data_IF_403807990336
#
_entry.id   IF_403807990336
#
_cell.length_a   1.000
_cell.length_b   1.000
_cell.length_c   1.000
_cell.angle_alpha   90.00
_cell.angle_beta   90.00
_cell.angle_gamma   90.00
#
_symmetry.space_group_name_H-M   'P 1'
#
loop_
_entity.id
_entity.type
_entity.pdbx_description
1 polymer ?
#
# COMPACT_ATOMS: atom_id res chain seq x y z
N UNK A 1 -15.35 10.65 18.39
CA UNK A 1 -14.88 10.75 16.83
C UNK A 1 -15.81 9.26 16.47
N UNK A 2 -16.63 8.71 15.62
CA UNK A 2 -17.80 7.65 15.14
C UNK A 2 -16.57 6.89 14.34
N UNK A 3 -16.39 5.65 14.94
CA UNK A 3 -15.29 4.69 14.38
C UNK A 3 -16.87 3.36 13.72
N UNK A 4 -17.44 3.88 13.22
CA UNK A 4 -18.97 2.84 12.44
C UNK A 4 -18.41 3.33 11.14
N UNK A 5 -18.35 4.11 10.73
CA UNK A 5 -17.86 4.64 9.55
C UNK A 5 -16.45 4.43 8.51
N UNK A 6 -15.53 4.42 9.27
CA UNK A 6 -14.32 3.56 8.94
C UNK A 6 -14.42 2.18 8.80
N UNK A 7 -15.11 1.58 10.17
CA UNK A 7 -15.63 0.37 9.86
C UNK A 7 -16.21 -0.40 8.58
N UNK A 8 -16.94 0.56 8.50
CA UNK A 8 -17.99 -0.04 7.52
C UNK A 8 -17.14 0.25 5.61
N UNK A 9 -16.25 0.98 6.04
CA UNK A 9 -15.23 1.76 4.80
C UNK A 9 -14.30 0.86 4.30
N UNK A 10 -13.93 0.25 5.69
CA UNK A 10 -12.99 -1.19 5.84
C UNK A 10 -13.97 -2.39 5.65
N UNK A 11 -14.93 -2.88 5.53
CA UNK A 11 -15.24 -3.97 4.84
C UNK A 11 -14.86 -4.88 6.11
N UNK A 12 -14.90 -4.42 7.66
CA UNK A 12 -14.69 -5.23 8.80
C UNK A 12 -14.83 -4.35 9.90
N UNK A 13 -15.97 -4.62 10.61
CA UNK A 13 -16.25 -4.35 11.98
C UNK A 13 -15.33 -4.70 13.31
N UNK A 14 -14.62 -4.21 14.23
CA UNK A 14 -13.98 -5.02 14.93
C UNK A 14 -14.68 -5.52 16.07
N UNK A 15 -14.29 -6.49 16.52
CA UNK A 15 -14.59 -6.82 18.08
C UNK A 15 -14.15 -6.49 19.35
N UNK A 16 -13.06 -5.94 19.07
CA UNK A 16 -12.02 -5.28 20.35
C UNK A 16 -11.71 -3.98 19.68
N UNK A 17 -12.30 -3.19 19.93
CA UNK A 17 -12.55 -1.93 19.44
C UNK A 17 -10.80 -0.89 20.42
N UNK A 18 -10.04 -1.27 20.87
CA UNK A 18 -8.67 -1.17 21.43
C UNK A 18 -7.90 -1.34 20.42
N UNK A 19 -7.93 -2.46 19.51
CA UNK A 19 -6.93 -2.56 18.63
C UNK A 19 -7.10 -1.44 17.31
N UNK A 20 -8.58 -1.37 17.06
CA UNK A 20 -8.69 -0.08 15.92
C UNK A 20 -7.89 1.00 16.47
N UNK A 21 -8.08 1.37 17.56
CA UNK A 21 -7.87 2.36 18.54
C UNK A 21 -6.10 2.83 18.37
N UNK A 22 -5.55 1.81 18.37
CA UNK A 22 -4.33 1.26 18.46
C UNK A 22 -3.64 1.60 17.26
N UNK A 23 -4.31 1.00 16.23
CA UNK A 23 -3.76 0.88 14.71
C UNK A 23 -4.23 2.40 14.64
N UNK A 24 -4.63 3.14 14.41
CA UNK A 24 -4.87 4.64 14.09
C UNK A 24 -4.05 5.26 15.03
N UNK A 25 -3.46 4.96 15.96
CA UNK A 25 -2.61 5.58 16.94
C UNK A 25 -1.22 6.11 16.17
N UNK A 26 -0.85 7.29 15.77
CA UNK A 26 0.89 7.39 15.31
C UNK A 26 1.82 7.43 16.95
N UNK A 27 3.38 7.10 16.78
CA UNK A 27 3.85 6.96 17.92
C UNK A 27 4.47 8.32 18.71
N UNK A 28 3.86 9.44 17.53
CA UNK A 28 3.95 11.02 18.04
C UNK A 28 2.69 11.63 19.15
N UNK A 29 1.56 10.41 19.58
CA UNK A 29 0.38 11.22 20.36
C UNK A 29 0.55 9.81 21.45
N UNK A 30 1.19 8.39 21.75
CA UNK A 30 1.01 7.72 22.49
C UNK A 30 2.07 6.45 22.55
N UNK A 31 2.71 6.25 24.03
CA UNK A 31 3.56 4.64 23.70
C UNK A 31 2.67 3.58 23.26
N UNK A 32 1.44 3.76 23.73
CA UNK A 32 0.54 2.66 22.79
C UNK A 32 0.35 2.76 21.25
N UNK A 33 1.35 2.62 20.44
CA UNK A 33 1.03 3.05 19.06
C UNK A 33 1.03 1.78 17.97
N UNK A 34 0.82 2.04 16.75
CA UNK A 34 0.88 1.53 15.69
C UNK A 34 1.60 0.42 15.27
N UNK A 35 2.89 1.03 15.05
CA UNK A 35 4.17 0.26 14.42
C UNK A 35 4.36 -1.25 14.68
N UNK A 36 4.51 -1.85 16.13
CA UNK A 36 4.02 -3.55 15.85
C UNK A 36 3.30 -3.96 14.88
N UNK A 37 1.81 -3.19 14.99
CA UNK A 37 0.59 -3.94 14.21
C UNK A 37 1.03 -3.38 12.55
N UNK A 38 1.52 -2.45 12.28
CA UNK A 38 2.42 -2.07 10.79
C UNK A 38 3.40 -3.06 10.55
N UNK A 39 3.50 -3.34 11.53
CA UNK A 39 5.07 -4.73 10.90
C UNK A 39 4.30 -5.86 11.02
N UNK A 40 3.39 -6.35 11.70
CA UNK A 40 2.79 -7.44 11.42
C UNK A 40 1.84 -7.58 10.60
N UNK A 41 0.58 -6.50 10.06
CA UNK A 41 0.11 -5.86 8.68
C UNK A 41 1.19 -6.33 7.15
N UNK A 42 2.04 -5.42 7.32
CA UNK A 42 3.04 -5.66 6.30
C UNK A 42 3.38 -7.16 5.78
N UNK A 43 3.66 -7.92 7.07
CA UNK A 43 3.70 -8.99 6.49
C UNK A 43 2.55 -9.92 6.00
N UNK A 44 1.40 -9.78 6.77
CA UNK A 44 0.12 -10.21 5.92
C UNK A 44 0.21 -9.78 4.72
N UNK A 45 0.31 -8.55 4.55
CA UNK A 45 -0.61 -8.11 3.52
C UNK A 45 0.65 -8.50 2.04
N UNK A 46 1.98 -8.84 2.18
CA UNK A 46 2.88 -9.48 1.49
C UNK A 46 2.77 -10.91 1.05
N UNK A 47 2.28 -11.55 2.15
CA UNK A 47 1.71 -12.86 2.20
C UNK A 47 -0.18 -13.02 1.15
N UNK A 48 -0.53 -12.67 1.36
CA UNK A 48 -2.06 -12.25 0.43
C UNK A 48 -1.80 -11.91 -0.73
N UNK A 49 -1.29 -10.77 -0.84
CA UNK A 49 -0.95 -10.22 -2.26
C UNK A 49 -0.19 -11.16 -3.23
N UNK A 50 0.62 -11.82 -2.84
CA UNK A 50 1.47 -13.19 -3.22
C UNK A 50 0.60 -13.95 -3.91
N UNK A 51 0.04 -14.73 -2.43
CA UNK A 51 -0.89 -15.93 -3.07
C UNK A 51 -1.99 -15.30 -3.92
N UNK A 52 -2.88 -14.12 -4.25
CA UNK A 52 -3.33 -13.64 -5.27
C UNK A 52 -3.03 -13.62 -6.50
N UNK A 53 -2.09 -13.27 -6.38
CA UNK A 53 -0.87 -12.90 -7.88
C UNK A 53 -0.46 -14.61 -8.27
N UNK A 54 0.05 -15.57 -7.52
CA UNK A 54 0.08 -16.55 -7.98
C UNK A 54 -1.57 -17.52 -8.48
N UNK A 55 -2.29 -17.22 -7.97
CA UNK A 55 -3.94 -17.51 -8.13
C UNK A 55 -4.01 -17.27 -9.83
N UNK A 56 -4.24 -15.91 -9.61
CA UNK A 56 -4.74 -15.20 -10.44
C UNK A 56 -3.67 -15.08 -11.94
N UNK A 57 -2.13 -14.93 -11.93
CA UNK A 57 -1.40 -15.07 -12.85
C UNK A 57 -0.40 -16.14 -13.26
N UNK A 58 -0.89 -17.25 -13.60
CA UNK A 58 -0.49 -18.85 -13.66
C UNK A 58 1.15 -18.40 -14.63
N UNK A 59 0.90 -18.04 -15.62
CA UNK A 59 1.51 -18.18 -16.41
C UNK A 59 2.85 -17.22 -16.72
N UNK A 60 2.92 -16.01 -15.30
CA UNK A 60 4.25 -15.45 -15.39
C UNK A 60 5.49 -16.35 -14.10
N UNK A 61 6.53 -15.09 -14.63
CA UNK A 61 7.67 -15.84 -13.89
C UNK A 61 7.52 -15.44 -12.43
N UNK A 62 8.98 -15.98 -11.56
CA UNK A 62 8.92 -15.46 -10.20
C UNK A 62 9.00 -13.65 -10.03
N UNK A 63 9.85 -13.15 -11.13
CA UNK A 63 10.64 -11.97 -11.33
C UNK A 63 9.70 -10.62 -11.52
N UNK A 64 8.40 -11.14 -12.42
CA UNK A 64 7.33 -11.10 -12.66
C UNK A 64 6.39 -10.43 -11.61
N UNK A 65 6.18 -11.71 -10.84
CA UNK A 65 5.11 -11.86 -9.46
C UNK A 65 5.72 -10.94 -8.90
N UNK A 66 7.23 -10.81 -8.39
CA UNK A 66 8.04 -10.59 -7.32
C UNK A 66 7.46 -8.68 -7.33
N UNK A 67 8.03 -8.26 -8.85
CA UNK A 67 7.86 -7.11 -9.13
C UNK A 67 6.03 -6.37 -9.18
N UNK A 68 5.45 -7.48 -9.76
CA UNK A 68 3.58 -6.70 -9.48
C UNK A 68 3.12 -6.75 -8.35
N UNK A 69 3.36 -7.74 -7.35
CA UNK A 69 3.54 -7.33 -5.95
C UNK A 69 4.60 -6.19 -5.19
N UNK A 70 5.86 -5.83 -5.47
CA UNK A 70 5.92 -4.53 -4.56
C UNK A 70 5.38 -3.44 -5.37
N UNK A 71 5.05 -3.23 -6.38
CA UNK A 71 4.16 -2.39 -7.04
C UNK A 71 2.69 -2.05 -6.50
N UNK A 72 2.00 -3.14 -6.03
CA UNK A 72 0.91 -3.60 -5.47
C UNK A 72 0.92 -2.93 -3.94
N UNK A 73 2.07 -2.80 -3.56
CA UNK A 73 2.15 -2.91 -1.96
C UNK A 73 3.32 -1.64 -1.08
N UNK A 74 3.43 -0.97 -2.50
CA UNK A 74 4.37 0.02 -2.02
C UNK A 74 3.60 1.19 -1.32
N UNK A 75 4.81 1.76 -0.73
CA UNK A 75 3.46 3.38 -0.27
C UNK A 75 2.51 4.02 -0.90
N UNK A 76 2.87 4.30 -2.05
CA UNK A 76 2.30 4.97 -2.58
C UNK A 76 0.65 4.38 -3.19
N UNK A 77 0.76 3.04 -3.59
CA UNK A 77 -0.50 2.19 -3.60
C UNK A 77 -1.35 2.12 -2.05
N UNK A 78 -0.78 1.87 -0.70
CA UNK A 78 -1.43 2.27 0.16
C UNK A 78 -2.13 3.23 0.45
N UNK A 79 -1.20 4.54 0.25
CA UNK A 79 -1.65 5.49 0.58
C UNK A 79 -3.07 5.80 -0.27
N UNK A 80 -2.88 5.69 -1.34
CA UNK A 80 -4.39 5.80 -2.56
C UNK A 80 -4.93 4.76 -1.47
N UNK A 81 -5.39 3.64 -1.03
CA UNK A 81 -6.09 2.76 -0.44
C UNK A 81 -6.28 3.64 0.79
N UNK A 82 -5.48 4.07 1.74
CA UNK A 82 -6.07 4.87 2.68
C UNK A 82 -6.89 6.25 2.71
N UNK A 83 -6.62 7.04 1.43
CA UNK A 83 -7.18 7.99 1.02
C UNK A 83 -8.85 7.66 0.33
N UNK A 84 -9.25 6.64 -0.07
CA UNK A 84 -10.16 5.85 -0.83
C UNK A 84 -11.31 5.74 0.65
N UNK A 85 -10.61 5.63 1.86
CA UNK A 85 -11.07 5.18 3.01
C UNK A 85 -11.45 6.37 4.39
N UNK A 86 -10.81 7.41 3.26
CA UNK A 86 -10.59 8.94 4.09
C UNK A 86 -10.23 8.95 5.51
N UNK A 87 -8.83 7.61 5.57
CA UNK A 87 -8.75 7.36 6.54
C UNK A 87 -7.70 8.69 7.84
N UNK A 88 -7.17 9.38 6.64
CA UNK A 88 -6.80 10.92 7.33
C UNK A 88 -7.59 11.35 8.17
N UNK A 89 -8.78 11.09 8.49
CA UNK A 89 -9.97 11.89 9.24
C UNK A 89 -9.65 11.46 10.80
N UNK A 90 -9.11 10.07 10.78
CA UNK A 90 -9.31 9.01 12.24
C UNK A 90 -7.82 8.93 12.59
N UNK A 91 -6.84 9.10 12.19
CA UNK A 91 -5.56 9.59 12.83
C UNK A 91 -5.34 10.29 14.25
N UNK A 92 -4.62 9.44 15.42
CA UNK A 92 -4.47 9.96 16.24
C UNK A 92 -2.99 10.55 16.41
N UNK A 93 -2.39 11.73 15.87
CA UNK A 93 -1.37 12.45 15.93
C UNK A 93 -1.02 13.19 17.35
N UNK A 94 0.23 13.46 17.75
CA UNK A 94 0.30 14.25 18.57
C UNK A 94 0.38 16.07 18.40
N UNK A 95 0.53 17.16 18.44
CA UNK A 95 0.37 18.22 18.13
C UNK A 95 1.42 18.77 17.32
N UNK A 96 2.38 17.95 17.34
CA UNK A 96 3.70 18.83 16.47
C UNK A 96 3.54 17.97 15.15
N UNK A 97 3.15 16.73 15.46
CA UNK A 97 3.12 15.92 13.84
C UNK A 97 1.27 16.82 13.04
N UNK A 98 0.65 16.66 14.07
CA UNK A 98 -0.66 17.43 13.70
C UNK A 98 -0.66 18.73 12.78
N UNK A 99 0.41 19.72 13.75
CA UNK A 99 0.84 21.02 12.99
C UNK A 99 1.27 21.05 11.62
N UNK A 100 2.84 20.05 11.42
CA UNK A 100 2.98 19.65 10.55
C UNK A 100 2.71 18.67 9.11
N UNK A 101 1.32 18.43 9.43
CA UNK A 101 0.64 18.10 8.39
C UNK A 101 0.71 16.64 8.10
N UNK A 102 0.93 15.77 9.46
CA UNK A 102 1.45 14.32 9.44
C UNK A 102 0.21 13.49 8.62
N UNK A 103 -1.36 14.26 8.89
CA UNK A 103 -2.04 13.21 8.89
C UNK A 103 -2.81 13.18 7.50
N UNK A 104 -1.63 14.45 6.11
CA UNK A 104 -1.64 13.79 5.06
C UNK A 104 -0.49 13.54 4.72
N UNK A 105 0.41 12.99 5.28
CA UNK A 105 1.69 12.17 4.90
C UNK A 105 1.45 10.94 4.20
N UNK A 106 1.72 10.51 2.91
CA UNK A 106 1.61 9.51 2.33
C UNK A 106 2.44 8.02 3.01
N UNK A 107 3.44 8.22 4.10
CA UNK A 107 4.02 7.18 4.67
C UNK A 107 2.99 7.24 6.45
N UNK A 108 2.20 8.01 6.57
CA UNK A 108 1.67 7.60 8.31
C UNK A 108 0.16 7.44 7.70
N UNK A 109 0.10 7.63 6.17
CA UNK A 109 -1.56 6.63 6.03
C UNK A 109 -1.12 5.47 5.28
N UNK A 110 0.00 5.14 4.98
CA UNK A 110 0.48 3.70 4.76
C UNK A 110 0.50 2.86 5.73
N UNK A 111 1.11 3.15 6.24
CA UNK A 111 1.70 2.67 7.92
C UNK A 111 0.43 2.34 8.52
N UNK A 112 -0.51 3.17 8.54
CA UNK A 112 -1.75 3.23 9.47
C UNK A 112 -2.98 2.06 8.58
N UNK A 113 -2.95 2.18 7.47
CA UNK A 113 -3.40 0.65 6.73
C UNK A 113 -3.09 -0.10 7.09
N UNK A 114 -1.48 -0.85 6.76
CA UNK A 114 -1.06 -1.94 7.48
C UNK A 114 -1.05 -2.34 8.47
N UNK A 115 -0.72 -1.31 9.63
CA UNK A 115 -1.25 -1.31 10.99
C UNK A 115 -3.43 -1.72 11.23
N UNK A 116 -4.00 -1.33 10.57
CA UNK A 116 -5.12 -1.58 10.58
C UNK A 116 -5.59 -3.39 9.55
N UNK A 117 -4.39 -3.80 8.72
CA UNK A 117 -4.79 -5.16 8.43
C UNK A 117 -4.08 -5.92 9.85
N UNK A 118 -3.00 -5.55 10.11
CA UNK A 118 -2.38 -6.54 11.03
C UNK A 118 -3.32 -6.51 12.56
N UNK A 119 -4.30 -5.43 13.10
CA UNK A 119 -5.51 -5.38 13.54
C UNK A 119 -5.97 -6.00 13.87
N UNK A 120 -7.20 -6.65 12.07
CA UNK A 120 -7.63 -7.19 11.61
C UNK A 120 -7.52 -8.59 12.19
N UNK A 121 -6.82 -8.92 11.79
CA UNK A 121 -5.75 -10.17 11.96
C UNK A 121 -5.56 -10.61 13.22
N UNK A 122 -5.42 -10.08 14.05
CA UNK A 122 -5.28 -9.92 15.53
C UNK A 122 -6.73 -10.38 16.36
N UNK A 123 -7.67 -9.21 15.53
CA UNK A 123 -9.21 -9.25 16.25
C UNK A 123 -10.01 -10.60 15.55
N UNK A 124 -9.74 -11.06 14.56
CA UNK A 124 -10.10 -12.33 14.10
C UNK A 124 -8.98 -13.19 13.34
N UNK A 125 -8.68 -13.57 11.86
CA UNK A 125 -8.03 -14.64 11.44
C UNK A 125 -7.50 -14.18 10.12
N UNK A 126 -6.56 -15.32 9.73
CA UNK A 126 -5.88 -14.83 8.27
C UNK A 126 -6.41 -15.04 7.26
N UNK A 127 -7.87 -15.52 7.24
CA UNK A 127 -9.50 -15.16 6.10
C UNK A 127 -9.96 -14.53 6.24
N UNK A 128 -10.30 -13.88 7.24
CA UNK A 128 -10.95 -12.43 7.13
C UNK A 128 -9.96 -11.42 7.03
N UNK A 129 -9.37 -11.12 7.21
CA UNK A 129 -8.48 -10.53 7.04
C UNK A 129 -7.80 -10.24 5.37
N UNK A 130 -7.64 -11.63 4.89
CA UNK A 130 -7.33 -11.83 3.43
C UNK A 130 -8.49 -11.11 2.61
N UNK A 131 -9.85 -11.44 3.16
CA UNK A 131 -10.85 -11.48 2.12
C UNK A 131 -10.96 -9.47 2.17
N UNK A 132 -10.69 -8.94 3.14
CA UNK A 132 -10.47 -7.44 3.03
C UNK A 132 -9.66 -6.95 2.38
N UNK A 133 -8.31 -7.92 2.52
CA UNK A 133 -7.18 -7.12 1.35
C UNK A 133 -7.69 -7.49 -0.22
N UNK A 134 -8.27 -8.83 -0.13
CA UNK A 134 -8.72 -8.72 -1.66
C UNK A 134 -9.86 -7.88 -1.79
N UNK A 135 -11.11 -7.59 -1.36
CA UNK A 135 -11.75 -6.28 -1.45
C UNK A 135 -11.26 -5.25 -2.20
N UNK A 136 -10.18 -4.85 -1.51
CA UNK A 136 -9.38 -3.33 -1.99
C UNK A 136 -8.57 -3.65 -3.05
N UNK A 137 -8.33 -4.71 -3.74
CA UNK A 137 -7.10 -5.24 -4.61
C UNK A 137 -7.69 -5.76 -5.90
N UNK A 138 -9.11 -6.28 -5.43
CA UNK A 138 -9.87 -7.29 -7.08
C UNK A 138 -10.18 -5.94 -7.99
N UNK A 139 -11.30 -4.68 -7.46
CA UNK A 139 -11.00 -3.25 -8.65
C UNK A 139 -9.76 -3.07 -9.07
N UNK A 140 -8.43 -2.71 -8.37
CA UNK A 140 -7.28 -2.19 -8.87
C UNK A 140 -6.54 -3.26 -10.51
N UNK A 141 -6.98 -4.58 -9.90
CA UNK A 141 -5.96 -5.70 -10.69
C UNK A 141 -6.96 -5.95 -11.96
N UNK A 142 -8.48 -5.83 -11.88
CA UNK A 142 -9.41 -5.66 -13.09
C UNK A 142 -9.06 -4.40 -13.73
N UNK A 143 -8.10 -3.70 -13.36
CA UNK A 143 -8.12 -2.55 -14.45
C UNK A 143 -6.86 -2.22 -15.00
N UNK A 144 -5.61 -3.41 -14.86
CA UNK A 144 -4.51 -2.88 -14.96
C UNK A 144 -3.67 -4.49 -15.78
N UNK A 145 -2.57 -4.09 -16.64
CA UNK A 145 -2.18 -4.75 -17.31
C UNK A 145 -1.40 -5.66 -16.58
N UNK A 146 -1.00 -6.52 -16.01
CA UNK A 146 0.23 -7.28 -15.80
C UNK A 146 1.33 -7.47 -16.07
N UNK A 147 1.12 -7.33 -17.92
CA UNK A 147 2.75 -6.98 -18.08
C UNK A 147 3.65 -5.73 -18.09
N UNK A 148 2.97 -4.36 -17.98
CA UNK A 148 3.27 -2.96 -18.26
C UNK A 148 2.84 -2.66 -16.79
N UNK A 149 2.21 -3.40 -15.63
CA UNK A 149 2.26 -3.04 -14.29
C UNK A 149 3.21 -3.15 -13.71
N UNK A 150 3.83 -1.85 -12.89
CA UNK A 150 5.51 -1.61 -11.94
C UNK A 150 6.56 -1.71 -13.41
N UNK A 151 6.35 -1.76 -14.91
CA UNK A 151 7.64 -1.35 -15.34
C UNK A 151 7.58 -0.10 -15.37
N UNK A 152 8.52 0.98 -15.45
CA UNK A 152 8.97 2.17 -15.97
C UNK A 152 8.89 2.10 -17.33
N UNK A 153 8.74 3.70 -17.89
CA UNK A 153 8.65 4.10 -19.00
C UNK A 153 10.15 3.61 -20.12
N UNK A 154 11.10 3.58 -19.10
CA UNK A 154 12.72 3.36 -19.56
C UNK A 154 12.77 1.93 -19.90
N UNK A 155 12.27 0.74 -18.98
CA UNK A 155 11.95 -0.55 -18.89
C UNK A 155 11.54 -1.10 -20.28
N UNK A 156 10.33 -0.32 -20.19
CA UNK A 156 9.00 -0.68 -21.56
C UNK A 156 9.86 -0.37 -22.77
N UNK A 157 10.14 0.61 -22.96
CA UNK A 157 10.80 1.39 -24.32
C UNK A 157 12.47 0.01 -24.59
N UNK A 158 12.95 -0.50 -23.71
CA UNK A 158 14.09 -1.16 -23.66
C UNK A 158 13.59 -2.66 -23.91
N UNK A 159 12.57 -3.08 -23.58
CA UNK A 159 12.32 -4.43 -23.68
C UNK A 159 11.73 -4.22 -25.13
N UNK A 160 11.00 -3.04 -25.61
CA UNK A 160 10.12 -3.37 -27.00
C UNK A 160 11.19 -3.01 -27.77
N UNK A 161 12.73 -2.25 -27.59
CA UNK A 161 13.62 -1.93 -28.62
C UNK A 161 14.17 -3.57 -28.87
N UNK A 162 14.58 -4.05 -27.69
CA UNK A 162 15.22 -5.63 -27.68
C UNK A 162 14.28 -6.72 -28.27
N UNK A 163 12.52 -6.50 -27.91
CA UNK A 163 12.26 -7.61 -29.29
C UNK A 163 12.54 -7.29 -30.25
N UNK A 164 12.51 -6.17 -30.79
CA UNK A 164 11.99 -6.03 -32.33
C UNK A 164 14.01 -5.88 -33.11
N UNK A 165 14.65 -6.70 -32.15
CA UNK A 165 16.04 -6.53 -32.27
C UNK A 165 16.73 -4.93 -32.81
N UNK A 166 16.44 -3.90 -32.23
CA UNK A 166 16.94 -2.46 -32.37
C UNK A 166 17.81 -2.57 -31.31
N UNK A 167 18.92 -1.43 -31.58
CA UNK A 167 20.03 -1.03 -30.79
C UNK A 167 19.29 -0.29 -29.55
N UNK A 168 19.52 -0.77 -28.08
CA UNK A 168 18.58 0.12 -26.90
C UNK A 168 19.26 1.77 -27.04
N UNK A 169 18.05 2.37 -26.12
CA UNK A 169 17.95 3.72 -26.21
C UNK A 169 19.12 3.83 -25.37
N UNK A 170 19.92 5.15 -25.70
CA UNK A 170 21.06 6.38 -25.79
C UNK A 170 20.43 7.02 -25.03
N UNK A 171 20.27 7.47 -23.56
CA UNK A 171 20.25 8.99 -23.15
C UNK A 171 21.27 9.58 -22.88
N UNK A 172 21.18 11.24 -23.29
CA UNK A 172 22.36 11.92 -23.02
C UNK A 172 21.20 13.56 -22.43
N UNK A 173 21.71 13.76 -21.61
CA UNK A 173 21.47 15.12 -20.93
C UNK A 173 21.90 16.38 -22.01
N UNK A 174 20.87 16.65 -22.85
CA UNK A 174 21.23 17.81 -23.49
C UNK A 174 21.40 19.18 -23.18
N UNK A 175 20.49 19.08 -22.56
CA UNK A 175 20.60 20.56 -21.65
C UNK A 175 19.97 20.50 -19.46
N UNK A 176 20.58 21.02 -18.98
CA UNK A 176 20.44 21.61 -17.42
C UNK A 176 19.93 22.97 -17.28
N UNK A 177 18.81 23.61 -17.03
CA UNK A 177 18.64 24.84 -16.57
C UNK A 177 18.36 25.11 -15.12
N UNK A 178 18.51 25.66 -14.46
CA UNK A 178 18.21 26.26 -12.84
C UNK A 178 19.61 27.03 -12.49
N UNK A 179 19.19 27.63 -11.42
CA UNK A 179 19.88 28.32 -10.64
C UNK A 179 20.52 27.42 -9.86
N UNK A 180 22.24 26.77 -9.47
CA UNK A 180 22.75 26.54 -8.73
C UNK A 180 22.57 26.71 -7.16
N UNK A 181 21.65 25.69 -6.45
CA UNK A 181 21.33 26.36 -5.02
C UNK A 181 22.05 24.49 -3.99
#
# INVERSE_FOLDING_TARGET
MDLSLLQSRLGYQFKNVALLQQALTHRSHSAVHNERLEFLGDSVLNCVIAALLFERYNAQDEGDLSRLRANLVKQQALFEIAQSINLSQYLRLGEGELKSGGFRRPSILADTFEALLGAIYLDADFVTVSKVIHDFYIPRLDSVDPQTLGKDAKTLLQEYLQSKKIALPQYQVVATHGAAH
#
